data_IF_506034381568
#
_entry.id   IF_506034381568
#
_cell.length_a   1.000
_cell.length_b   1.000
_cell.length_c   1.000
_cell.angle_alpha   90.00
_cell.angle_beta   90.00
_cell.angle_gamma   90.00
#
_symmetry.space_group_name_H-M   'P 1'
#
loop_
_entity.id
_entity.type
_entity.pdbx_description
1 polymer ?
#
# COMPACT_ATOMS: atom_id res chain seq x y z
N UNK A 1 28.83 -9.90 13.87
CA UNK A 1 28.41 -11.13 12.86
C UNK A 1 26.93 -9.99 11.89
N UNK A 2 27.23 -9.58 10.30
CA UNK A 2 26.70 -9.47 9.67
C UNK A 2 25.67 -10.59 9.59
N UNK A 3 24.42 -10.13 9.79
CA UNK A 3 22.97 -11.44 9.14
C UNK A 3 22.58 -10.94 8.00
N UNK A 4 23.09 -11.71 6.92
CA UNK A 4 22.89 -11.79 5.67
C UNK A 4 21.43 -12.27 5.54
N UNK A 5 20.31 -11.38 5.06
CA UNK A 5 18.58 -12.32 5.18
C UNK A 5 18.98 -13.00 3.54
N UNK A 6 19.47 -14.53 3.29
CA UNK A 6 19.16 -15.26 2.09
C UNK A 6 17.53 -15.33 1.94
N UNK A 7 17.64 -14.65 0.50
CA UNK A 7 16.58 -15.37 -0.08
C UNK A 7 16.54 -16.31 -0.50
N UNK A 8 15.70 -17.74 -0.34
CA UNK A 8 15.94 -19.20 -0.52
C UNK A 8 14.76 -19.32 -1.85
N UNK A 9 14.00 -18.51 -2.00
CA UNK A 9 13.09 -18.42 -2.95
C UNK A 9 13.04 -17.44 -3.93
N UNK A 10 13.60 -17.75 -5.05
CA UNK A 10 13.60 -16.84 -6.24
C UNK A 10 12.44 -16.02 -6.63
N UNK A 11 11.26 -16.23 -6.49
CA UNK A 11 9.80 -15.49 -6.67
C UNK A 11 9.69 -14.11 -5.76
N UNK A 12 10.55 -14.52 -4.84
CA UNK A 12 10.77 -12.77 -3.95
C UNK A 12 11.86 -11.90 -4.14
N UNK A 13 12.64 -12.38 -5.69
CA UNK A 13 13.72 -11.05 -6.14
C UNK A 13 12.48 -9.71 -6.38
N UNK A 14 11.42 -10.41 -6.52
CA UNK A 14 10.18 -8.96 -6.81
C UNK A 14 10.96 -8.03 -5.67
N UNK A 15 11.33 -7.89 -4.49
CA UNK A 15 11.43 -7.48 -3.20
C UNK A 15 10.39 -7.82 -2.54
N UNK A 16 9.72 -7.12 -0.82
CA UNK A 16 8.61 -7.29 -0.19
C UNK A 16 8.66 -5.40 -0.07
N UNK A 17 7.18 -5.84 0.25
CA UNK A 17 6.38 -3.89 0.77
C UNK A 17 6.39 -4.70 2.35
N UNK A 18 7.38 -3.53 3.24
CA UNK A 18 7.04 -3.44 4.27
C UNK A 18 5.64 -2.53 4.80
N UNK A 19 5.12 -3.05 5.73
CA UNK A 19 3.95 -2.12 6.30
C UNK A 19 4.15 -1.77 7.57
N UNK A 20 3.28 -0.66 7.85
CA UNK A 20 3.74 0.00 8.76
C UNK A 20 2.98 -0.64 10.25
N UNK A 21 3.54 -0.79 11.30
CA UNK A 21 2.55 -1.26 12.33
C UNK A 21 1.45 -0.63 12.18
N UNK A 22 1.50 0.22 12.55
CA UNK A 22 -0.27 1.51 12.61
C UNK A 22 -0.65 0.95 11.68
N UNK A 23 -0.51 0.96 10.58
CA UNK A 23 -1.58 0.36 9.80
C UNK A 23 -2.35 -0.81 9.97
N UNK A 24 -1.24 -1.55 10.07
CA UNK A 24 -1.51 -3.26 10.47
C UNK A 24 -2.36 -3.47 11.48
N UNK A 25 -2.06 -2.89 13.03
CA UNK A 25 -2.92 -2.68 14.20
C UNK A 25 -4.07 -1.70 13.93
N UNK A 26 -3.86 -1.29 12.74
CA UNK A 26 -5.50 0.10 13.28
C UNK A 26 -6.40 -0.50 13.34
N UNK A 27 -7.06 -0.04 14.66
CA UNK A 27 -8.90 -0.27 15.51
C UNK A 27 -10.05 0.39 13.79
N UNK A 28 -10.55 -0.38 13.50
CA UNK A 28 -11.68 0.14 12.72
C UNK A 28 -10.84 0.26 11.37
N UNK A 29 -9.93 -0.05 10.97
CA UNK A 29 -9.54 -0.60 9.45
C UNK A 29 -9.82 -2.12 9.03
N UNK A 30 -10.88 -2.32 8.21
CA UNK A 30 -10.99 -3.93 7.82
C UNK A 30 -9.93 -3.97 7.31
N UNK A 31 -9.06 -5.61 7.17
CA UNK A 31 -8.40 -6.04 6.81
C UNK A 31 -8.03 -5.76 5.59
N UNK A 32 -9.53 -5.62 4.51
CA UNK A 32 -8.91 -5.46 3.05
C UNK A 32 -8.21 -3.76 2.64
N UNK A 33 -9.25 -3.13 3.80
CA UNK A 33 -8.66 -1.25 3.47
C UNK A 33 -6.85 -1.86 4.14
N UNK A 34 -6.87 -2.21 5.01
CA UNK A 34 -5.23 -2.74 5.06
C UNK A 34 -4.29 -3.21 3.82
N UNK A 35 -5.08 -4.05 2.99
CA UNK A 35 -4.36 -4.40 2.09
C UNK A 35 -4.25 -4.03 1.23
N UNK A 36 -5.28 -2.71 0.69
CA UNK A 36 -5.23 -1.70 0.14
C UNK A 36 -4.24 -0.73 0.04
N UNK A 37 -3.87 -0.13 1.48
CA UNK A 37 -2.84 0.73 1.92
C UNK A 37 -1.63 -0.16 1.63
N UNK A 38 -1.46 -1.75 1.66
CA UNK A 38 -0.09 -2.21 1.56
C UNK A 38 0.43 -1.98 -0.25
N UNK A 39 -0.90 -2.20 -0.82
CA UNK A 39 -0.49 -2.11 -2.30
C UNK A 39 -0.53 -0.76 -2.90
N UNK A 40 -0.86 0.14 -2.41
CA UNK A 40 -0.75 1.75 -2.49
C UNK A 40 0.79 2.04 -2.31
N UNK A 41 1.44 1.74 -1.18
CA UNK A 41 2.61 1.87 -0.41
C UNK A 41 3.49 0.74 -1.52
N UNK A 42 3.64 -0.45 -1.46
CA UNK A 42 4.47 -1.63 -2.57
C UNK A 42 4.27 -0.36 -4.39
N UNK A 43 3.45 0.09 -4.96
CA UNK A 43 3.54 1.09 -5.99
C UNK A 43 3.98 2.23 -5.83
N UNK A 44 4.25 2.96 -4.95
CA UNK A 44 4.37 4.41 -4.48
C UNK A 44 6.02 4.22 -4.49
N UNK A 45 6.68 2.98 -3.53
CA UNK A 45 8.11 2.70 -3.57
C UNK A 45 8.72 2.08 -4.92
N UNK A 46 7.99 1.11 -5.82
CA UNK A 46 8.36 0.73 -6.91
C UNK A 46 8.08 2.22 -8.04
N UNK A 47 7.43 3.10 -8.11
CA UNK A 47 6.94 4.00 -9.19
C UNK A 47 7.47 5.40 -8.62
N UNK A 48 7.12 5.84 -7.68
CA UNK A 48 7.27 6.95 -7.54
C UNK A 48 5.60 7.42 -6.82
N UNK A 49 5.01 6.92 -7.18
CA UNK A 49 3.45 8.12 -7.18
C UNK A 49 2.27 6.43 -6.91
N UNK A 50 1.02 6.99 -6.33
CA UNK A 50 -0.15 6.08 -6.41
C UNK A 50 -0.48 5.85 -7.49
N UNK A 51 -1.21 4.42 -7.45
CA UNK A 51 -1.88 4.12 -8.82
C UNK A 51 -3.54 4.73 -8.71
N UNK A 52 -3.88 5.08 -9.94
CA UNK A 52 -5.06 5.62 -9.77
C UNK A 52 -5.87 4.01 -9.49
N UNK A 53 -7.23 4.32 -9.85
CA UNK A 53 -8.41 3.20 -9.38
C UNK A 53 -8.70 2.08 -10.39
N UNK A 54 -8.27 2.12 -11.70
CA UNK A 54 -7.98 1.20 -12.78
C UNK A 54 -7.08 0.49 -12.00
N UNK A 55 -6.10 0.74 -12.23
CA UNK A 55 -4.80 0.05 -11.96
C UNK A 55 -4.54 -0.54 -10.55
N UNK A 56 -5.55 -0.31 -9.54
CA UNK A 56 -6.08 -0.65 -8.09
C UNK A 56 -6.58 -1.85 -8.65
N UNK A 57 -7.49 -1.70 -9.61
CA UNK A 57 -8.66 -2.90 -10.29
C UNK A 57 -7.65 -4.11 -10.78
N UNK A 58 -7.04 -3.89 -11.48
CA UNK A 58 -5.74 -4.80 -11.66
C UNK A 58 -5.21 -5.49 -11.22
N UNK A 59 -4.83 -4.31 -10.20
CA UNK A 59 -3.58 -5.23 -9.33
C UNK A 59 -3.95 -6.01 -8.34
N UNK A 60 -5.56 -5.88 -7.75
CA UNK A 60 -5.92 -6.29 -6.89
C UNK A 60 -7.27 -7.28 -6.83
N UNK A 61 -7.55 -7.43 -8.29
CA UNK A 61 -8.64 -8.16 -9.42
C UNK A 61 -9.81 -7.84 -8.55
N UNK A 62 -9.67 -6.57 -7.61
CA UNK A 62 -11.15 -6.16 -6.55
C UNK A 62 -11.97 -5.82 -7.68
N UNK A 63 -13.36 -5.58 -8.05
CA UNK A 63 -14.50 -4.72 -8.42
C UNK A 63 -14.19 -3.52 -8.32
N UNK A 64 -14.16 -2.22 -9.26
CA UNK A 64 -14.43 -0.67 -9.06
C UNK A 64 -14.73 0.04 -7.48
N UNK A 65 -16.10 -0.73 -7.29
CA UNK A 65 -16.99 -0.60 -6.56
C UNK A 65 -16.34 -1.21 -5.24
N UNK A 66 -15.84 -1.82 -5.16
CA UNK A 66 -14.68 -2.64 -3.74
C UNK A 66 -13.55 -1.57 -3.77
N UNK A 67 -12.93 -0.96 -4.91
CA UNK A 67 -12.00 -0.24 -4.97
C UNK A 67 -12.21 0.96 -4.35
N UNK A 68 -13.35 1.57 -4.74
CA UNK A 68 -14.03 2.81 -4.00
C UNK A 68 -14.61 3.36 -2.83
N UNK A 69 -14.86 1.80 -2.45
CA UNK A 69 -15.52 1.67 -1.07
C UNK A 69 -14.44 1.44 -0.07
N UNK A 70 -13.11 0.76 -0.56
CA UNK A 70 -12.14 0.75 0.18
C UNK A 70 -11.08 1.98 0.36
N UNK A 71 -11.26 2.70 -1.14
CA UNK A 71 -10.32 4.16 -0.64
C UNK A 71 -11.00 5.01 0.35
N UNK A 72 -12.63 5.27 0.41
CA UNK A 72 -13.43 5.67 1.15
C UNK A 72 -13.11 5.58 2.93
N UNK A 73 -12.94 4.00 3.08
CA UNK A 73 -12.84 3.77 4.40
C UNK A 73 -10.90 4.14 4.67
N UNK A 74 -10.19 4.12 3.48
CA UNK A 74 -9.16 4.73 3.84
C UNK A 74 -9.20 6.19 4.13
N UNK A 75 -9.81 7.00 3.28
CA UNK A 75 -10.01 8.58 4.24
C UNK A 75 -10.99 8.53 4.79
N UNK A 76 -12.08 8.26 5.55
CA UNK A 76 -12.61 8.21 6.69
C UNK A 76 -12.02 8.03 8.07
N UNK A 77 -10.95 6.83 7.87
CA UNK A 77 -9.91 6.81 8.58
C UNK A 77 -8.34 7.81 8.70
N UNK A 78 -8.59 8.70 7.92
CA UNK A 78 -6.96 9.51 7.91
C UNK A 78 -5.82 8.59 7.18
N UNK A 79 -5.71 7.96 6.71
CA UNK A 79 -4.79 6.62 6.43
C UNK A 79 -4.64 6.97 4.70
N UNK A 80 -5.63 7.79 4.06
CA UNK A 80 -5.47 8.14 2.56
C UNK A 80 -6.36 9.66 2.29
N UNK A 81 -6.19 10.44 1.45
CA UNK A 81 -5.20 10.91 0.54
C UNK A 81 -4.39 11.33 1.53
N UNK A 82 -2.91 10.83 0.86
CA UNK A 82 -1.76 11.34 1.62
C UNK A 82 -1.95 13.04 1.22
N UNK A 83 -1.88 13.98 2.12
CA UNK A 83 -2.09 15.91 1.20
C UNK A 83 -0.50 15.68 0.42
N UNK A 84 -0.98 16.41 -0.48
CA UNK A 84 0.10 17.14 -1.38
C UNK A 84 1.15 17.43 -0.84
N UNK A 85 1.33 17.98 0.63
CA UNK A 85 2.58 18.28 1.45
C UNK A 85 3.24 16.86 1.08
N UNK A 86 3.04 15.84 0.72
CA UNK A 86 4.21 14.56 1.56
C UNK A 86 5.46 13.94 -0.13
N UNK A 87 4.74 14.88 -1.11
CA UNK A 87 5.35 14.74 -2.22
C UNK A 87 6.13 15.83 -2.10
N UNK A 88 6.45 16.94 -1.80
CA UNK A 88 7.29 18.34 -1.59
C UNK A 88 8.60 18.30 -0.63
N UNK A 89 8.88 17.12 0.11
CA UNK A 89 10.00 16.98 0.83
C UNK A 89 10.82 15.60 0.43
N UNK A 90 11.07 15.98 -0.79
CA UNK A 90 12.46 16.17 -1.97
C UNK A 90 13.11 16.86 -2.45
N UNK A 91 13.51 17.99 -2.01
CA UNK A 91 14.63 18.82 -2.90
C UNK A 91 15.94 19.00 -2.00
#
# INVERSE_FOLDING_TARGET
MEKTLVILDLTLRGGYTNVPNVVLAAPGLSLEAKGLYITLLMSAQKNGFFPGRQRLTELTECSKKTIDMLVRELEQKGYFPIPASVSEVRS
#
